data_IF_920402731799
#
_entry.id   IF_920402731799
#
_cell.length_a   1.000
_cell.length_b   1.000
_cell.length_c   1.000
_cell.angle_alpha   90.00
_cell.angle_beta   90.00
_cell.angle_gamma   90.00
#
_symmetry.space_group_name_H-M   'P 1'
#
loop_
_entity.id
_entity.type
_entity.pdbx_description
1 polymer ?
#
# COMPACT_ATOMS: atom_id res chain seq x y z
N UNK A 1 -29.01 2.51 -6.90
CA UNK A 1 -28.01 2.38 -6.48
C UNK A 1 -27.39 1.24 -6.11
N UNK A 2 -26.61 0.07 -6.94
CA UNK A 2 -26.31 -0.93 -6.99
C UNK A 2 -24.99 -0.93 -5.37
N UNK A 3 -25.17 -2.55 -5.18
CA UNK A 3 -24.40 -2.57 -3.84
C UNK A 3 -22.96 -3.73 -4.29
N UNK A 4 -22.28 -3.19 -6.04
CA UNK A 4 -21.13 -3.68 -6.40
C UNK A 4 -19.86 -3.10 -5.71
N UNK A 5 -19.34 -3.90 -5.96
CA UNK A 5 -17.68 -3.25 -4.95
C UNK A 5 -16.86 -3.03 -6.23
N UNK A 6 -17.13 -2.14 -7.15
CA UNK A 6 -16.30 -1.62 -7.71
C UNK A 6 -15.34 -0.18 -7.55
N UNK A 7 -14.51 -0.29 -6.99
CA UNK A 7 -13.67 0.70 -6.34
C UNK A 7 -13.27 1.66 -7.63
N UNK A 8 -13.13 1.70 -8.59
CA UNK A 8 -12.44 2.39 -9.72
C UNK A 8 -14.12 3.39 -9.87
N UNK A 9 -15.10 2.93 -9.76
CA UNK A 9 -16.61 3.82 -9.69
C UNK A 9 -16.92 4.47 -8.63
N UNK A 10 -16.82 3.57 -7.28
CA UNK A 10 -17.00 4.57 -6.29
C UNK A 10 -15.73 5.53 -5.55
N UNK A 11 -14.73 5.47 -6.33
CA UNK A 11 -13.57 6.84 -6.45
C UNK A 11 -14.21 8.35 -6.97
N UNK A 12 -14.83 7.70 -8.40
CA UNK A 12 -15.66 8.41 -10.08
C UNK A 12 -16.60 9.20 -8.55
N UNK A 13 -17.71 8.17 -7.91
CA UNK A 13 -18.60 8.78 -7.29
C UNK A 13 -18.27 9.66 -6.49
N UNK A 14 -17.26 9.67 -5.67
CA UNK A 14 -16.94 10.58 -4.46
C UNK A 14 -16.42 11.73 -4.81
N UNK A 15 -15.78 11.62 -6.21
CA UNK A 15 -14.97 13.36 -6.63
C UNK A 15 -16.50 13.84 -7.49
N UNK A 16 -17.12 13.16 -8.40
CA UNK A 16 -18.46 13.99 -8.69
C UNK A 16 -19.22 14.58 -7.29
N UNK A 17 -19.29 13.73 -6.30
CA UNK A 17 -20.08 14.44 -5.34
C UNK A 17 -18.93 15.76 -4.44
N UNK A 18 -18.32 15.96 -5.07
CA UNK A 18 -17.10 17.43 -4.36
C UNK A 18 -16.24 17.11 -3.55
N UNK A 19 -16.27 15.83 -3.26
CA UNK A 19 -14.60 15.41 -2.36
C UNK A 19 -13.46 15.55 -2.99
N UNK A 20 -12.58 16.08 -2.20
CA UNK A 20 -11.15 16.77 -3.07
C UNK A 20 -10.43 15.84 -2.42
N UNK A 21 -10.35 15.11 -1.48
CA UNK A 21 -9.46 14.29 -0.87
C UNK A 21 -10.02 12.48 -0.38
N UNK A 22 -9.78 11.93 -1.19
CA UNK A 22 -10.48 10.80 -1.58
C UNK A 22 -9.36 9.60 -0.76
N UNK A 23 -9.66 8.93 -0.19
CA UNK A 23 -8.58 7.33 0.26
C UNK A 23 -9.51 6.03 -0.20
N UNK A 24 -9.21 5.34 -0.76
CA UNK A 24 -9.51 3.98 -1.49
C UNK A 24 -8.37 2.79 -1.03
N UNK A 25 -9.34 1.73 -0.46
CA UNK A 25 -8.63 0.47 -0.20
C UNK A 25 -9.11 -0.24 -1.66
N UNK A 26 -7.80 -1.01 -2.21
CA UNK A 26 -8.42 -2.00 -3.13
C UNK A 26 -7.46 -3.28 -3.23
N UNK A 27 -7.76 -4.58 -3.53
CA UNK A 27 -7.74 -6.01 -3.82
C UNK A 27 -7.27 -6.15 -4.96
N UNK A 28 -7.73 -6.17 -5.84
CA UNK A 28 -7.52 -5.90 -7.57
C UNK A 28 -6.09 -5.17 -8.15
N UNK A 29 -5.04 -5.61 -8.25
CA UNK A 29 -3.91 -4.12 -9.13
C UNK A 29 -4.61 -3.56 -9.66
N UNK A 30 -5.41 -3.68 -10.99
CA UNK A 30 -5.47 -3.33 -12.13
C UNK A 30 -6.63 -2.36 -11.31
N UNK A 31 -7.08 -2.11 -10.58
CA UNK A 31 -7.79 -0.60 -9.81
C UNK A 31 -6.64 0.52 -9.27
N UNK A 32 -5.67 -0.38 -8.99
CA UNK A 32 -4.68 0.98 -8.81
C UNK A 32 -4.05 1.51 -10.12
N UNK A 33 -3.99 0.89 -11.22
CA UNK A 33 -3.36 1.36 -12.28
C UNK A 33 -4.64 2.05 -12.79
N UNK A 34 -6.14 1.73 -12.75
CA UNK A 34 -7.00 2.58 -13.57
C UNK A 34 -7.66 3.63 -12.42
N UNK A 35 -7.51 3.62 -11.46
CA UNK A 35 -7.83 4.94 -10.03
C UNK A 35 -6.34 5.67 -10.18
N UNK A 36 -5.48 5.15 -10.41
CA UNK A 36 -4.15 6.42 -10.75
C UNK A 36 -4.18 7.22 -11.54
N UNK A 37 -4.66 6.48 -12.61
CA UNK A 37 -4.93 7.23 -14.06
C UNK A 37 -6.27 7.79 -14.11
N UNK A 38 -7.30 7.64 -13.65
CA UNK A 38 -8.05 9.10 -13.32
C UNK A 38 -8.14 9.80 -12.27
N UNK A 39 -7.92 9.80 -11.53
CA UNK A 39 -7.23 10.22 -10.12
C UNK A 39 -6.21 10.50 -9.84
N UNK A 40 -5.52 10.80 -10.22
CA UNK A 40 -3.79 10.96 -10.00
C UNK A 40 -3.44 11.71 -8.03
N UNK A 41 -4.46 12.45 -7.37
CA UNK A 41 -4.74 12.09 -5.91
C UNK A 41 -5.17 11.15 -4.81
N UNK A 42 -5.87 10.56 -5.68
CA UNK A 42 -6.78 9.31 -4.72
C UNK A 42 -5.40 8.63 -4.29
N UNK A 43 -5.72 9.00 -2.88
CA UNK A 43 -4.88 7.72 -1.97
C UNK A 43 -5.26 6.42 -1.91
N UNK A 44 -4.10 5.62 -2.54
CA UNK A 44 -4.77 3.99 -3.07
C UNK A 44 -3.71 3.16 -1.74
N UNK A 45 -4.84 2.46 -1.19
CA UNK A 45 -4.27 1.60 -0.20
C UNK A 45 -4.59 -0.02 -0.63
N UNK A 46 -3.42 -0.89 -1.03
CA UNK A 46 -3.11 -1.92 -1.44
C UNK A 46 -3.35 -3.24 -0.36
N UNK A 47 -4.82 -3.90 -0.03
CA UNK A 47 -4.54 -5.46 1.07
C UNK A 47 -4.94 -6.34 0.01
N UNK A 48 -5.51 -7.25 1.23
CA UNK A 48 -5.46 -8.96 0.70
C UNK A 48 -4.32 -9.14 -0.60
N UNK A 49 -3.20 -9.00 -0.16
CA UNK A 49 -2.18 -8.84 -1.06
C UNK A 49 -1.49 -10.64 -1.44
N UNK A 50 -2.24 -11.63 -0.55
CA UNK A 50 -1.16 -12.72 -0.78
C UNK A 50 -1.83 -13.43 -1.88
N UNK A 51 -0.84 -14.08 -2.49
CA UNK A 51 -0.49 -14.92 -3.71
C UNK A 51 -0.92 -14.29 -5.28
N UNK A 52 -0.64 -13.02 -5.42
CA UNK A 52 -0.23 -12.04 -6.28
C UNK A 52 1.21 -12.34 -7.06
N UNK A 53 0.85 -12.26 -8.40
CA UNK A 53 2.38 -12.41 -9.28
C UNK A 53 3.00 -11.30 -8.92
N UNK A 54 4.62 -11.42 -9.36
CA UNK A 54 5.41 -10.78 -9.42
C UNK A 54 5.00 -9.22 -10.11
N UNK A 55 4.16 -9.60 -11.19
CA UNK A 55 3.95 -8.78 -12.17
C UNK A 55 2.85 -7.62 -11.70
N UNK A 56 1.71 -8.39 -10.53
CA UNK A 56 0.75 -7.66 -10.15
C UNK A 56 1.30 -6.89 -9.06
N UNK A 57 2.48 -7.45 -8.52
CA UNK A 57 3.07 -6.90 -6.88
C UNK A 57 3.54 -5.55 -7.58
N UNK A 58 4.07 -5.48 -8.90
CA UNK A 58 4.89 -4.43 -9.75
C UNK A 58 3.68 -3.36 -9.28
N UNK A 59 2.84 -3.82 -10.23
CA UNK A 59 1.86 -2.83 -10.61
C UNK A 59 1.16 -2.18 -9.18
N UNK A 60 0.97 -2.57 -7.96
CA UNK A 60 0.77 -2.25 -7.02
C UNK A 60 2.31 -1.08 -6.53
N UNK A 61 2.98 -1.92 -6.39
CA UNK A 61 4.61 -0.90 -5.99
C UNK A 61 4.17 0.63 -7.00
N UNK A 62 4.14 0.36 -8.22
CA UNK A 62 4.11 1.71 -9.07
C UNK A 62 3.04 2.71 -9.30
N UNK A 63 1.69 2.21 -8.32
CA UNK A 63 0.38 2.70 -8.35
C UNK A 63 -0.34 3.29 -7.14
N UNK A 64 -0.20 2.42 -6.05
CA UNK A 64 -0.54 2.52 -4.77
C UNK A 64 0.03 3.47 -4.08
N UNK A 65 -0.27 4.11 -3.09
CA UNK A 65 0.14 5.32 -1.89
C UNK A 65 0.44 4.09 -0.94
N UNK A 66 -0.36 2.75 -0.52
CA UNK A 66 0.39 1.70 0.54
C UNK A 66 0.23 0.94 0.23
N UNK A 67 0.89 -0.43 0.19
CA UNK A 67 1.14 -2.23 -0.15
C UNK A 67 0.92 -2.63 1.67
N UNK A 68 0.20 -3.19 1.67
CA UNK A 68 0.51 -4.27 2.91
C UNK A 68 0.87 -5.59 2.29
N UNK A 69 1.65 -6.23 2.49
CA UNK A 69 2.44 -7.78 2.19
C UNK A 69 1.76 -8.70 2.62
N UNK A 70 0.92 -8.67 3.49
CA UNK A 70 -0.31 -10.21 3.68
C UNK A 70 1.22 -10.99 3.85
N UNK A 71 0.79 -12.09 3.27
CA UNK A 71 1.69 -13.79 2.77
C UNK A 71 2.57 -13.49 1.75
N UNK A 72 2.24 -12.14 1.08
CA UNK A 72 3.18 -12.41 0.03
C UNK A 72 4.40 -12.14 -0.57
N UNK A 73 5.10 -13.20 -1.06
CA UNK A 73 6.74 -12.83 -0.89
C UNK A 73 6.84 -11.72 -2.33
N UNK A 74 6.15 -12.03 -3.18
CA UNK A 74 6.33 -11.17 -4.54
C UNK A 74 6.05 -9.63 -3.99
N UNK A 75 5.27 -8.95 -3.38
CA UNK A 75 5.30 -7.92 -2.40
C UNK A 75 6.47 -7.99 -1.71
N UNK A 76 7.11 -8.07 -0.84
CA UNK A 76 8.05 -8.29 -0.19
C UNK A 76 9.43 -7.99 -0.79
N UNK A 77 9.18 -9.01 -1.46
CA UNK A 77 10.37 -8.86 -2.92
C UNK A 77 10.81 -7.41 -3.69
N UNK A 78 8.90 -7.46 -4.35
CA UNK A 78 9.22 -6.07 -4.68
C UNK A 78 8.66 -4.50 -4.49
N UNK A 79 7.68 -4.50 -3.90
CA UNK A 79 7.44 -3.27 -3.31
C UNK A 79 8.27 -2.97 -2.07
N UNK A 80 8.68 -3.75 -1.17
CA UNK A 80 9.87 -3.41 -0.07
C UNK A 80 10.97 -2.87 -0.89
N UNK A 81 11.38 -3.76 -1.70
CA UNK A 81 12.81 -2.75 -2.41
C UNK A 81 12.76 -1.39 -2.69
N UNK A 82 10.84 -1.18 -3.10
CA UNK A 82 11.08 0.13 -3.11
C UNK A 82 10.38 1.21 -2.73
N UNK A 83 10.38 0.19 -1.40
CA UNK A 83 9.21 1.33 -0.59
C UNK A 83 10.15 2.51 0.46
N UNK A 84 9.51 3.71 -0.20
CA UNK A 84 9.91 4.57 1.37
C UNK A 84 10.17 4.59 2.54
N UNK A 85 9.18 3.68 3.19
CA UNK A 85 9.26 3.42 4.47
C UNK A 85 8.51 2.11 4.88
N UNK A 86 8.91 1.42 5.75
CA UNK A 86 8.34 0.02 5.96
C UNK A 86 8.16 0.14 7.80
N UNK A 87 6.53 -0.03 7.75
CA UNK A 87 6.18 0.08 9.11
C UNK A 87 5.58 -1.23 9.74
N UNK A 88 6.23 -2.48 10.57
CA UNK A 88 6.08 -4.04 11.27
C UNK A 88 6.54 -4.46 10.07
N UNK A 89 7.47 -5.78 10.45
CA UNK A 89 7.84 -7.22 10.33
C UNK A 89 7.34 -8.09 9.98
N UNK A 90 6.36 -8.26 10.76
CA UNK A 90 5.86 -9.36 10.29
C UNK A 90 4.70 -9.39 9.73
N UNK A 91 4.10 -8.33 9.14
CA UNK A 91 3.15 -8.10 7.90
C UNK A 91 3.68 -7.00 7.47
N UNK A 92 4.45 -6.68 6.94
CA UNK A 92 4.91 -5.29 6.49
C UNK A 92 3.82 -4.55 5.53
N UNK A 93 3.76 -3.06 6.02
CA UNK A 93 2.96 -2.02 5.35
C UNK A 93 4.08 -1.45 4.71
N UNK A 94 4.01 -1.10 3.72
CA UNK A 94 4.79 -0.63 2.46
C UNK A 94 4.68 0.77 1.89
N UNK A 95 5.02 1.98 2.68
CA UNK A 95 4.76 3.68 1.92
C UNK A 95 5.47 3.52 0.85
N UNK A 96 4.55 3.79 -0.40
CA UNK A 96 5.21 3.56 -1.92
C UNK A 96 5.37 5.61 -2.33
N UNK A 97 4.66 6.21 -1.71
CA UNK A 97 4.73 7.70 -1.33
C UNK A 97 4.96 8.39 -0.61
N UNK A 98 5.89 9.45 -0.76
CA UNK A 98 5.92 10.66 0.54
C UNK A 98 4.31 10.71 0.89
N UNK A 99 3.53 10.91 0.56
CA UNK A 99 2.10 11.01 1.02
C UNK A 99 1.83 10.06 2.16
N UNK A 100 1.98 8.67 1.64
CA UNK A 100 1.65 7.48 2.40
C UNK A 100 2.90 7.70 3.71
N UNK A 101 3.73 8.19 2.99
CA UNK A 101 5.44 7.75 4.79
C UNK A 101 4.88 9.05 5.44
N UNK A 102 4.36 10.09 4.77
CA UNK A 102 3.75 11.26 5.55
C UNK A 102 2.79 10.78 6.95
N UNK A 103 1.68 10.11 6.09
CA UNK A 103 0.54 9.72 7.19
C UNK A 103 1.28 8.22 8.38
N UNK A 104 1.64 7.68 7.03
CA UNK A 104 2.76 6.69 8.62
C UNK A 104 3.63 7.20 9.80
N UNK A 105 3.93 8.36 9.64
CA UNK A 105 4.73 9.13 10.75
C UNK A 105 4.03 10.03 11.47
N UNK A 106 3.06 10.53 11.37
CA UNK A 106 1.93 11.14 11.52
C UNK A 106 0.82 10.13 12.73
N UNK A 107 0.86 8.82 12.04
CA UNK A 107 0.24 7.96 13.09
C UNK A 107 1.24 7.76 14.05
N UNK A 108 2.75 7.47 14.12
CA UNK A 108 3.86 7.11 15.05
C UNK A 108 3.69 8.51 16.22
N UNK A 109 3.55 9.55 15.69
CA UNK A 109 3.44 10.62 16.50
C UNK A 109 2.24 10.50 17.29
N UNK A 110 1.22 10.38 17.02
CA UNK A 110 -0.15 9.92 18.05
C UNK A 110 -0.12 8.76 18.55
N UNK A 111 0.56 7.95 18.18
CA UNK A 111 0.53 6.15 19.12
C UNK A 111 1.68 6.53 20.49
N UNK A 112 1.30 6.03 21.61
CA UNK A 112 1.71 5.27 22.73
C UNK A 112 2.64 4.37 22.56
N UNK A 113 3.82 4.27 22.74
CA UNK A 113 4.99 3.53 22.57
C UNK A 113 6.50 3.80 22.47
N UNK A 114 7.17 2.60 21.95
CA UNK A 114 8.67 3.10 21.70
C UNK A 114 8.79 2.22 19.95
N UNK A 115 9.64 3.14 19.29
CA UNK A 115 9.81 3.01 18.16
C UNK A 115 11.13 3.03 17.71
N UNK A 116 11.56 2.22 16.86
CA UNK A 116 12.99 2.20 16.34
C UNK A 116 13.32 2.59 15.37
N UNK A 117 13.81 4.08 14.51
CA UNK A 117 13.51 4.19 12.81
C UNK A 117 15.29 4.24 13.03
N UNK A 118 15.24 3.76 11.56
CA UNK A 118 16.82 2.97 11.24
C UNK A 118 17.09 3.61 9.90
N UNK A 119 18.09 3.92 9.25
CA UNK A 119 18.57 4.20 7.75
C UNK A 119 18.98 2.75 6.94
N UNK A 120 19.19 1.82 7.36
CA UNK A 120 19.32 0.42 7.62
C UNK A 120 18.29 -0.31 6.34
N UNK A 121 19.39 -0.98 5.70
CA UNK A 121 18.40 -2.06 5.07
C UNK A 121 16.95 -2.15 5.58
N UNK A 122 15.61 -2.31 5.04
CA UNK A 122 14.42 -2.57 5.30
C UNK A 122 14.35 -4.07 5.80
N UNK A 123 13.86 -4.48 6.98
CA UNK A 123 13.54 -5.87 7.66
C UNK A 123 13.39 -6.92 6.65
N UNK A 124 12.10 -6.48 5.69
CA UNK A 124 11.79 -7.40 4.62
C UNK A 124 12.85 -7.71 3.16
N UNK A 125 14.34 -7.07 3.72
CA UNK A 125 15.50 -7.44 2.56
C UNK A 125 16.40 -8.01 3.62
N UNK A 126 16.41 -8.20 4.70
CA UNK A 126 17.16 -9.13 5.71
C UNK A 126 16.91 -10.54 5.59
N UNK A 127 18.14 -11.31 5.49
CA UNK A 127 17.61 -12.95 5.70
C UNK A 127 17.57 -13.72 7.18
N UNK A 128 17.30 -11.60 7.74
CA UNK A 128 16.75 -12.70 9.32
C UNK A 128 15.42 -12.27 9.69
N UNK A 129 14.43 -11.27 8.55
CA UNK A 129 13.23 -11.78 8.61
C UNK A 129 12.57 -12.64 9.16
N UNK A 130 10.96 -12.74 9.12
CA UNK A 130 9.86 -13.56 9.14
C UNK A 130 10.07 -14.23 7.72
N UNK A 131 9.83 -15.53 7.31
CA UNK A 131 10.43 -15.85 5.81
C UNK A 131 8.56 -15.52 5.62
N UNK A 132 8.17 -15.49 4.56
CA UNK A 132 7.02 -15.07 3.71
C UNK A 132 6.41 -16.67 3.39
N UNK A 133 5.79 -16.95 3.44
CA UNK A 133 4.25 -18.12 3.62
C UNK A 133 3.94 -18.98 2.12
N UNK A 134 3.94 -17.60 0.49
CA UNK A 134 3.53 -17.94 -0.33
C UNK A 134 4.09 -16.66 -0.95
#
# INVERSE_FOLDING_TARGET
>A
ETADMDQPRGVRVAYASGYSRVAVTIAAPEDAVSIRRMFPDAFIIAVHTTGITDQEALMLADHADIVTSCASRAVREIAGRKALLQAGSSIPVFAMTRKAKDLILDKVKSTDGQFLVTGAKLPSESDFGPQPLV
#
